data_IF_802202891307
#
_entry.id   IF_802202891307
#
_cell.length_a   1.000
_cell.length_b   1.000
_cell.length_c   1.000
_cell.angle_alpha   90.00
_cell.angle_beta   90.00
_cell.angle_gamma   90.00
#
_symmetry.space_group_name_H-M   'P 1'
#
loop_
_entity.id
_entity.type
_entity.pdbx_description
1 polymer ?
#
# COMPACT_ATOMS: atom_id res chain seq x y z
N UNK A 1 22.64 20.83 22.32
CA UNK A 1 21.37 19.22 22.42
C UNK A 1 20.24 19.28 21.87
N UNK A 2 19.78 20.44 20.88
CA UNK A 2 18.83 21.12 20.57
C UNK A 2 18.11 20.84 19.23
N UNK A 3 19.22 20.17 18.36
CA UNK A 3 19.59 20.00 16.84
C UNK A 3 18.96 18.58 16.71
N UNK A 4 19.10 17.20 17.65
CA UNK A 4 18.57 16.27 17.46
C UNK A 4 17.21 15.98 17.14
N UNK A 5 16.28 17.18 18.54
CA UNK A 5 14.63 17.37 18.52
C UNK A 5 13.89 17.71 17.43
N UNK A 6 14.60 19.09 16.96
CA UNK A 6 13.80 19.27 15.53
C UNK A 6 14.10 18.31 14.25
N UNK A 7 15.38 17.77 14.28
CA UNK A 7 15.36 16.66 13.17
C UNK A 7 14.57 15.76 13.44
N UNK A 8 14.21 15.53 14.78
CA UNK A 8 13.40 14.03 14.62
C UNK A 8 12.01 14.65 14.57
N UNK A 9 11.87 15.64 15.16
CA UNK A 9 10.24 16.34 14.83
C UNK A 9 9.65 16.70 13.36
N UNK A 10 10.50 16.93 12.50
CA UNK A 10 10.65 17.67 11.15
C UNK A 10 10.42 16.30 10.63
N UNK A 11 11.54 15.26 10.38
CA UNK A 11 11.45 13.91 9.76
C UNK A 11 9.99 13.37 10.37
N UNK A 12 9.33 13.20 11.90
CA UNK A 12 7.88 12.62 12.24
C UNK A 12 6.92 13.21 11.08
N UNK A 13 6.65 14.25 10.94
CA UNK A 13 6.04 15.37 10.36
C UNK A 13 5.68 14.77 8.74
N UNK A 14 7.07 14.81 7.95
CA UNK A 14 7.48 14.12 6.58
C UNK A 14 6.76 13.09 6.53
N UNK A 15 7.31 12.20 7.21
CA UNK A 15 6.70 10.29 7.36
C UNK A 15 5.48 10.57 7.43
N UNK A 16 4.88 11.34 8.41
CA UNK A 16 2.96 11.49 8.47
C UNK A 16 2.54 12.14 7.39
N UNK A 17 2.96 12.69 6.87
CA UNK A 17 2.62 13.25 5.32
C UNK A 17 2.83 12.44 4.09
N UNK A 18 3.82 11.69 4.55
CA UNK A 18 4.45 10.78 3.63
C UNK A 18 3.43 9.47 3.39
N UNK A 19 3.08 9.19 4.83
CA UNK A 19 2.39 7.93 5.59
C UNK A 19 1.03 7.36 5.72
N UNK A 20 0.48 9.24 5.70
CA UNK A 20 -1.00 9.05 5.07
C UNK A 20 -1.64 8.84 4.10
N UNK A 21 -2.10 7.62 4.15
CA UNK A 21 -2.83 6.95 3.01
C UNK A 21 -3.41 8.00 2.70
N UNK A 22 -3.60 8.47 1.07
CA UNK A 22 -4.47 8.94 0.66
C UNK A 22 -5.97 8.29 0.49
N UNK A 23 -7.34 8.63 0.50
CA UNK A 23 -8.39 8.03 0.40
C UNK A 23 -8.65 6.81 -0.93
N UNK A 24 -8.13 6.78 -1.81
CA UNK A 24 -7.39 5.70 -2.89
C UNK A 24 -6.45 5.05 -2.52
N UNK A 25 -5.75 5.19 -1.71
CA UNK A 25 -4.74 4.22 -1.59
C UNK A 25 -5.30 2.57 -0.09
N UNK A 26 -5.87 3.80 0.90
CA UNK A 26 -7.13 2.84 1.79
C UNK A 26 -7.68 2.15 1.04
N UNK A 27 -8.74 2.74 0.04
CA UNK A 27 -9.93 1.41 -0.73
C UNK A 27 -8.83 0.09 -1.42
N UNK A 28 -7.79 0.80 -1.96
CA UNK A 28 -6.77 -0.60 -2.28
C UNK A 28 -6.03 -1.20 -1.39
N UNK A 29 -5.96 -0.95 -0.05
CA UNK A 29 -5.19 -1.56 1.14
C UNK A 29 -6.30 -2.17 1.67
N UNK A 30 -7.43 -1.75 1.84
CA UNK A 30 -8.92 -2.60 2.18
C UNK A 30 -9.06 -3.27 1.25
N UNK A 31 -9.30 -3.47 0.15
CA UNK A 31 -9.36 -4.44 -1.11
C UNK A 31 -7.86 -5.19 -1.02
N UNK A 32 -6.81 -4.67 -1.09
CA UNK A 32 -5.71 -6.11 -0.28
C UNK A 32 -6.04 -7.47 0.63
N UNK A 33 -6.47 -6.35 1.97
CA UNK A 33 -7.01 -7.32 2.79
C UNK A 33 -7.86 -7.84 2.82
N UNK A 34 -9.28 -7.66 2.27
CA UNK A 34 -9.71 -8.78 2.20
C UNK A 34 -9.83 -9.91 1.28
N UNK A 35 -9.03 -9.20 -0.35
CA UNK A 35 -8.59 -10.40 -0.93
C UNK A 35 -8.05 -11.50 -0.51
N UNK A 36 -7.08 -10.91 0.49
CA UNK A 36 -5.12 -11.69 0.82
C UNK A 36 -4.08 -11.60 -0.34
N UNK A 37 -4.64 -11.26 -1.48
CA UNK A 37 -3.39 -10.88 -2.61
C UNK A 37 -4.17 -10.07 -3.50
N UNK A 38 -3.22 -9.59 -4.24
CA UNK A 38 -3.90 -8.90 -5.64
C UNK A 38 -2.89 -8.95 -6.94
N UNK A 39 -2.75 -9.54 -7.78
CA UNK A 39 -2.26 -9.70 -8.81
C UNK A 39 -2.73 -9.19 -10.16
N UNK A 40 -2.41 -8.99 -11.29
CA UNK A 40 -3.03 -9.02 -12.93
C UNK A 40 -3.72 -10.40 -13.20
N UNK A 41 -3.70 -11.41 -12.62
CA UNK A 41 -4.76 -12.58 -12.70
C UNK A 41 -5.47 -12.62 -11.91
N UNK A 42 -5.45 -11.79 -10.76
CA UNK A 42 -5.79 -12.28 -9.44
C UNK A 42 -7.59 -11.27 -9.30
N UNK A 43 -6.71 -9.69 -9.99
CA UNK A 43 -7.74 -8.64 -9.85
C UNK A 43 -9.06 -9.25 -10.70
N UNK A 44 -10.26 -8.63 -10.60
CA UNK A 44 -11.45 -8.45 -11.85
C UNK A 44 -11.47 -6.87 -12.44
N UNK A 45 -11.76 -6.92 -13.31
CA UNK A 45 -12.06 -5.67 -13.79
C UNK A 45 -13.56 -4.96 -12.83
N UNK A 46 -14.52 -5.50 -12.39
CA UNK A 46 -14.85 -4.97 -11.55
C UNK A 46 -14.40 -3.94 -10.32
N UNK A 47 -13.32 -4.89 -9.62
CA UNK A 47 -12.23 -4.28 -8.82
C UNK A 47 -11.98 -3.28 -9.06
N UNK A 48 -11.02 -3.00 -10.05
CA UNK A 48 -10.51 -1.82 -10.85
C UNK A 48 -11.54 -0.65 -11.40
N UNK A 49 -12.42 -0.79 -11.34
CA UNK A 49 -13.35 0.31 -11.81
C UNK A 49 -13.89 0.56 -10.65
N UNK A 50 -14.23 -0.39 -9.69
CA UNK A 50 -15.05 0.15 -8.08
C UNK A 50 -13.73 1.10 -7.41
N UNK A 51 -12.62 0.95 -8.14
CA UNK A 51 -11.49 1.68 -7.05
C UNK A 51 -10.83 2.95 -8.32
N UNK A 52 -11.99 2.72 -9.69
CA UNK A 52 -11.47 3.98 -10.63
C UNK A 52 -10.34 4.04 -11.63
N UNK A 53 -10.00 2.44 -11.55
CA UNK A 53 -8.63 2.23 -12.49
C UNK A 53 -9.68 1.38 -13.83
N UNK A 54 -8.86 1.47 -14.51
CA UNK A 54 -8.88 0.52 -15.88
C UNK A 54 -8.13 -0.80 -16.12
N UNK A 55 -7.00 -0.44 -15.84
CA UNK A 55 -6.09 -1.54 -15.57
C UNK A 55 -5.12 -1.88 -14.64
N UNK A 56 -4.72 -3.03 -14.28
CA UNK A 56 -3.62 -3.35 -12.94
C UNK A 56 -2.39 -2.68 -12.69
N UNK A 57 -1.94 -2.20 -13.79
CA UNK A 57 -0.77 -1.02 -14.54
C UNK A 57 -1.07 0.55 -13.76
N UNK A 58 -2.48 0.08 -13.85
CA UNK A 58 -2.75 1.75 -13.16
C UNK A 58 -2.91 1.48 -11.50
N UNK A 59 -3.15 0.33 -11.44
CA UNK A 59 -3.04 0.40 -9.49
C UNK A 59 -1.49 -0.07 -9.30
N UNK A 60 -0.52 -0.79 -9.67
CA UNK A 60 0.73 -0.73 -9.66
C UNK A 60 1.33 0.21 -8.68
N UNK A 61 1.48 1.55 -8.94
CA UNK A 61 2.18 3.02 -8.17
C UNK A 61 1.48 2.91 -6.78
N UNK A 62 0.17 2.62 -6.88
CA UNK A 62 -0.33 2.82 -5.58
C UNK A 62 0.17 1.14 -4.46
N UNK A 63 0.01 0.06 -5.48
CA UNK A 63 0.73 -1.48 -4.55
C UNK A 63 2.17 -0.78 -4.36
N UNK A 64 2.87 -0.48 -4.72
CA UNK A 64 4.32 0.01 -4.43
C UNK A 64 4.36 1.32 -3.49
N UNK A 65 3.51 2.00 -3.23
CA UNK A 65 3.39 2.85 -2.28
C UNK A 65 2.86 2.63 -0.80
N UNK A 66 1.75 1.01 -1.02
CA UNK A 66 1.59 0.51 0.25
C UNK A 66 2.38 -0.53 0.77
N UNK A 67 3.64 -0.94 -0.10
CA UNK A 67 4.63 -1.96 -0.26
C UNK A 67 5.77 -0.74 0.93
N UNK A 68 6.16 0.28 0.02
CA UNK A 68 7.09 1.34 0.45
C UNK A 68 6.20 1.77 2.06
N UNK A 69 5.40 1.54 2.34
CA UNK A 69 4.52 2.29 3.82
C UNK A 69 4.37 1.02 4.88
N UNK A 70 5.28 -0.41 4.43
CA UNK A 70 5.12 -1.74 5.21
C UNK A 70 3.64 -2.21 5.79
N UNK A 71 2.96 -1.74 4.74
CA UNK A 71 1.58 -2.32 4.33
C UNK A 71 0.78 -3.41 3.19
N UNK A 72 1.94 -3.73 2.60
CA UNK A 72 1.61 -4.52 1.70
C UNK A 72 3.03 -4.99 1.35
N UNK A 73 3.38 -6.62 0.98
CA UNK A 73 4.58 -6.85 0.67
C UNK A 73 4.31 -7.61 -0.73
N UNK A 74 5.67 -7.36 -1.91
CA UNK A 74 5.30 -7.89 -2.76
C UNK A 74 6.04 -9.54 -3.15
N UNK A 75 5.49 -10.38 -3.50
CA UNK A 75 5.54 -11.89 -3.48
C UNK A 75 6.35 -11.73 -5.33
N UNK A 76 7.56 -12.15 -5.39
CA UNK A 76 8.37 -12.12 -6.36
C UNK A 76 8.18 -13.78 -7.08
N UNK A 77 7.21 -13.96 -7.61
CA UNK A 77 6.73 -14.87 -8.16
C UNK A 77 7.40 -15.41 -9.42
N UNK A 78 7.83 -16.20 -10.31
CA UNK A 78 8.88 -16.20 -11.30
C UNK A 78 8.26 -15.31 -12.66
N UNK A 79 7.45 -15.00 -12.88
CA UNK A 79 6.50 -14.39 -13.69
C UNK A 79 5.55 -13.58 -13.64
N UNK A 80 4.79 -13.55 -12.18
CA UNK A 80 3.71 -12.55 -11.99
C UNK A 80 4.01 -11.59 -10.62
N UNK A 81 3.62 -9.94 -11.16
CA UNK A 81 3.66 -9.36 -9.68
C UNK A 81 2.41 -9.60 -8.87
N UNK A 82 2.59 -10.21 -7.84
CA UNK A 82 1.61 -10.61 -6.46
C UNK A 82 1.91 -9.67 -5.22
N UNK A 83 0.71 -8.75 -5.13
CA UNK A 83 1.11 -8.42 -3.81
C UNK A 83 -0.25 -8.88 -2.41
N UNK A 84 0.24 -8.92 -1.59
CA UNK A 84 -0.36 -9.73 0.18
C UNK A 84 -0.35 -8.13 0.94
N UNK A 85 -0.99 -8.50 1.68
CA UNK A 85 -1.54 -7.22 2.80
C UNK A 85 0.13 -7.95 3.98
N UNK A 86 0.43 -6.91 4.35
CA UNK A 86 1.14 -7.33 5.71
C UNK A 86 0.23 -6.88 7.10
N UNK A 87 0.04 -8.26 7.06
CA UNK A 87 -1.23 -9.14 9.13
C UNK A 87 -0.03 -8.00 9.88
N UNK A 88 -0.63 -6.95 10.23
CA UNK A 88 0.05 -6.16 11.46
C UNK A 88 -0.52 -7.26 12.81
N UNK A 89 0.32 -6.94 13.71
CA UNK A 89 0.53 -7.96 14.60
C UNK A 89 -0.85 -7.20 15.34
N UNK A 90 -1.74 -7.92 16.14
CA UNK A 90 -2.98 -7.51 17.16
C UNK A 90 -2.13 -6.35 17.98
N UNK A 91 -2.50 -5.11 17.76
CA UNK A 91 -2.16 -4.30 18.78
C UNK A 91 -3.00 -4.69 20.34
N UNK A 92 -1.90 -5.57 21.62
CA UNK A 92 -1.96 -5.95 22.60
C UNK A 92 -2.35 -4.20 23.31
#
# INVERSE_FOLDING_TARGET
MEVLEKGLKAAEQDFRQQAALNAKEERIRLLLQRKGNISDDSITIDELESLGFRAFSDILPFLERLEEADLAQRLNQEDVTVFEPILLPPAD
#
